data_IF_697843386115
#
_entry.id   IF_697843386115
#
_cell.length_a   1.000
_cell.length_b   1.000
_cell.length_c   1.000
_cell.angle_alpha   90.00
_cell.angle_beta   90.00
_cell.angle_gamma   90.00
#
_symmetry.space_group_name_H-M   'P 1'
#
loop_
_entity.id
_entity.type
_entity.pdbx_description
1 polymer ?
#
# COMPACT_ATOMS: atom_id res chain seq x y z
N UNK A 1 20.42 2.18 -28.72
CA UNK A 1 20.76 2.61 -26.95
C UNK A 1 20.08 1.36 -26.42
N UNK A 2 20.69 0.51 -25.52
CA UNK A 2 19.71 0.04 -24.74
C UNK A 2 18.80 0.66 -24.02
N UNK A 3 17.10 0.20 -24.76
CA UNK A 3 15.79 0.70 -23.61
C UNK A 3 15.87 0.50 -22.30
N UNK A 4 16.05 1.49 -21.41
CA UNK A 4 15.96 1.80 -19.96
C UNK A 4 14.58 0.45 -19.75
N UNK A 5 14.90 -0.79 -18.54
CA UNK A 5 14.13 -1.28 -18.19
C UNK A 5 13.30 -0.63 -17.47
N UNK A 6 11.68 -0.72 -18.45
CA UNK A 6 10.27 -0.12 -17.57
C UNK A 6 10.11 -0.33 -16.24
N UNK A 7 10.68 0.43 -15.59
CA UNK A 7 10.48 1.07 -13.80
C UNK A 7 8.96 1.07 -13.59
N UNK A 8 8.22 0.16 -12.77
CA UNK A 8 6.59 0.25 -12.49
C UNK A 8 6.49 -0.14 -11.02
N UNK A 9 5.53 1.17 -9.89
CA UNK A 9 5.36 1.58 -9.21
C UNK A 9 3.86 1.11 -8.99
N UNK A 10 3.98 0.01 -7.65
CA UNK A 10 2.55 -0.18 -7.28
C UNK A 10 1.89 1.11 -6.36
N UNK A 11 1.22 1.44 -6.38
CA UNK A 11 0.37 2.10 -5.33
C UNK A 11 -0.34 0.93 -4.53
N UNK A 12 -0.28 1.01 -3.24
CA UNK A 12 -1.73 0.49 -2.41
C UNK A 12 -2.08 1.06 -1.16
N UNK A 13 -3.22 1.36 -1.18
CA UNK A 13 -3.87 1.97 -0.08
C UNK A 13 -4.60 1.20 0.57
N UNK A 14 -5.24 1.61 1.95
CA UNK A 14 -5.55 0.46 3.42
C UNK A 14 -6.35 -0.35 2.94
N UNK A 15 -7.42 -0.05 1.75
CA UNK A 15 -8.59 -0.79 1.44
C UNK A 15 -8.69 -1.15 0.31
N UNK A 16 -6.96 -1.82 0.35
CA UNK A 16 -6.89 -2.95 -1.64
C UNK A 16 -6.09 -3.92 -0.81
N UNK A 17 -6.31 -4.08 0.05
CA UNK A 17 -4.95 -5.18 1.20
C UNK A 17 -5.40 -6.84 0.43
N UNK A 18 -5.77 -7.12 -0.84
CA UNK A 18 -6.15 -8.33 -1.23
C UNK A 18 -5.17 -9.67 -1.41
N UNK A 19 -5.34 -10.66 -0.97
CA UNK A 19 -4.53 -11.70 -1.15
C UNK A 19 -4.18 -11.95 -2.50
N UNK A 20 -4.85 -11.89 -3.50
CA UNK A 20 -4.60 -11.73 -4.64
C UNK A 20 -4.83 -10.33 -5.17
N UNK A 21 -3.78 -9.89 -4.86
CA UNK A 21 -3.90 -8.42 -5.28
C UNK A 21 -3.80 -8.15 -7.27
N UNK A 22 -4.46 -7.50 -7.84
CA UNK A 22 -4.28 -7.57 -9.72
C UNK A 22 -3.15 -6.66 -10.08
N UNK A 23 -2.58 -5.81 -9.04
CA UNK A 23 -1.46 -4.69 -9.16
C UNK A 23 -0.33 -5.76 -9.56
N UNK A 24 0.04 -6.67 -8.55
CA UNK A 24 0.91 -7.49 -8.50
C UNK A 24 1.38 -8.91 -9.89
N UNK A 25 0.61 -8.68 -10.52
CA UNK A 25 0.47 -9.35 -11.67
C UNK A 25 0.91 -9.09 -13.16
N UNK A 26 1.25 -7.15 -12.66
CA UNK A 26 1.87 -6.34 -13.09
C UNK A 26 3.23 -6.03 -13.20
N UNK A 27 3.96 -7.27 -12.13
CA UNK A 27 5.57 -7.11 -11.90
C UNK A 27 6.04 -5.61 -11.62
N UNK A 28 5.51 -5.16 -11.01
CA UNK A 28 6.01 -4.03 -9.70
C UNK A 28 7.29 -3.80 -9.48
N UNK A 29 8.50 -3.08 -10.16
CA UNK A 29 9.74 -3.11 -9.70
C UNK A 29 9.75 -2.51 -7.65
N UNK A 30 8.77 -2.12 -7.22
CA UNK A 30 8.47 -1.63 -6.05
C UNK A 30 6.95 -1.26 -5.79
N UNK A 31 6.92 -1.68 -4.74
CA UNK A 31 5.26 -1.16 -4.13
C UNK A 31 5.76 -0.50 -2.81
N UNK A 32 4.48 0.64 -2.96
CA UNK A 32 4.50 1.81 -2.31
C UNK A 32 3.12 1.81 -1.48
N UNK A 33 2.98 1.33 -0.15
CA UNK A 33 1.93 1.42 1.26
C UNK A 33 1.60 2.59 1.33
N UNK A 34 0.43 3.35 1.16
CA UNK A 34 0.16 4.74 1.44
C UNK A 34 -0.93 5.06 2.29
N UNK A 35 -0.29 5.11 3.35
CA UNK A 35 -0.94 5.83 4.46
C UNK A 35 -2.32 6.90 4.49
N UNK A 36 -3.72 6.86 3.84
CA UNK A 36 -4.29 7.55 3.17
C UNK A 36 -4.84 8.75 3.75
N UNK A 37 -4.66 10.26 3.18
CA UNK A 37 -5.26 11.10 4.29
C UNK A 37 -6.11 11.50 4.16
N UNK A 38 -7.34 10.44 3.74
CA UNK A 38 -8.58 10.75 3.77
C UNK A 38 -9.06 9.38 5.55
N UNK A 39 -7.87 8.98 5.53
CA UNK A 39 -8.18 8.29 7.15
C UNK A 39 -7.18 8.99 8.10
N UNK A 40 -6.42 9.28 7.84
CA UNK A 40 -5.14 10.18 8.37
C UNK A 40 -4.88 11.79 8.73
N UNK A 41 -5.88 12.24 8.85
CA UNK A 41 -5.87 13.86 8.51
C UNK A 41 -5.76 14.27 7.15
N UNK A 42 -7.11 14.46 6.67
CA UNK A 42 -7.33 15.34 5.64
C UNK A 42 -7.66 16.71 5.99
N UNK A 43 -7.13 17.46 5.69
CA UNK A 43 -7.25 19.12 5.97
C UNK A 43 -8.57 19.89 5.32
N UNK A 44 -8.53 19.42 4.43
CA UNK A 44 -9.95 19.61 3.66
C UNK A 44 -11.33 19.14 3.44
N UNK A 45 -11.31 17.80 4.20
CA UNK A 45 -12.24 16.84 4.66
C UNK A 45 -11.69 16.10 5.70
N UNK A 46 -11.95 16.95 6.98
CA UNK A 46 -11.77 16.46 7.79
C UNK A 46 -12.72 15.46 8.67
N UNK A 47 -11.91 14.14 9.00
CA UNK A 47 -13.15 12.91 9.27
C UNK A 47 -12.22 12.43 10.59
N UNK A 48 -12.98 12.48 11.65
CA UNK A 48 -12.57 12.05 13.44
C UNK A 48 -13.29 10.23 13.11
N UNK A 49 -12.64 9.37 12.70
CA UNK A 49 -13.02 8.11 12.65
C UNK A 49 -12.39 7.63 14.16
N UNK A 50 -13.41 6.28 14.37
CA UNK A 50 -12.97 5.53 15.51
C UNK A 50 -11.29 5.27 15.68
N UNK A 51 -11.03 4.92 16.93
CA UNK A 51 -9.53 4.82 17.00
C UNK A 51 -9.20 3.47 16.49
N UNK A 52 -10.05 2.64 16.65
CA UNK A 52 -10.45 1.50 16.46
C UNK A 52 -10.21 0.81 15.22
N UNK A 53 -10.92 1.92 14.54
CA UNK A 53 -10.58 1.46 12.65
C UNK A 53 -9.45 2.07 12.01
N UNK A 54 -8.98 3.33 12.71
CA UNK A 54 -7.29 3.25 12.35
C UNK A 54 -6.60 2.35 12.94
N UNK A 55 -6.82 1.86 14.19
CA UNK A 55 -5.76 0.58 14.30
C UNK A 55 -5.58 -0.87 13.38
N UNK A 56 -7.17 -0.64 12.93
CA UNK A 56 -7.13 -1.93 12.09
C UNK A 56 -6.58 -1.81 10.78
N UNK A 57 -6.58 -0.54 10.43
CA UNK A 57 -5.87 0.38 8.94
C UNK A 57 -4.49 0.23 9.03
N UNK A 58 -3.77 0.16 10.26
CA UNK A 58 -2.54 0.07 10.37
C UNK A 58 -1.99 -1.19 10.02
N UNK A 59 -2.71 -1.73 11.44
CA UNK A 59 -2.22 -3.40 11.38
C UNK A 59 -2.14 -4.35 10.59
N UNK A 60 -3.39 -3.79 9.79
CA UNK A 60 -3.82 -4.81 8.29
C UNK A 60 -2.53 -4.63 7.58
N UNK A 61 -2.00 -3.25 7.29
CA UNK A 61 -1.64 -2.76 6.10
C UNK A 61 0.12 -3.54 6.66
N UNK A 62 0.35 -3.19 7.99
CA UNK A 62 1.80 -3.67 8.47
C UNK A 62 1.55 -5.04 8.12
N UNK A 63 0.64 -6.10 8.32
CA UNK A 63 0.30 -7.56 8.25
C UNK A 63 0.72 -7.33 6.64
N UNK A 64 0.57 -7.00 5.72
CA UNK A 64 0.42 -6.78 4.28
C UNK A 64 2.21 -6.48 3.80
N UNK A 65 2.63 -5.21 4.04
CA UNK A 65 3.60 -5.37 4.09
C UNK A 65 4.93 -6.43 4.53
N UNK A 66 4.35 -7.26 5.69
CA UNK A 66 5.61 -8.45 5.91
C UNK A 66 5.03 -9.15 5.03
N UNK A 67 3.72 -9.74 4.60
CA UNK A 67 3.32 -10.57 3.61
C UNK A 67 4.02 -10.64 2.34
N UNK A 68 4.21 -9.14 1.62
CA UNK A 68 4.41 -8.80 0.33
C UNK A 68 6.35 -8.97 0.31
N UNK A 69 6.94 -8.35 1.62
CA UNK A 69 8.33 -8.82 1.71
C UNK A 69 8.72 -10.33 1.90
N UNK A 70 7.89 -11.03 2.59
CA UNK A 70 8.65 -12.58 2.66
C UNK A 70 7.76 -13.24 1.02
N UNK A 71 7.04 -12.72 0.10
CA UNK A 71 7.21 -13.17 -1.25
C UNK A 71 8.67 -12.60 -1.57
N UNK A 72 9.33 -11.77 -1.19
CA UNK A 72 10.17 -11.64 -2.19
C UNK A 72 10.09 -9.67 -2.85
N UNK A 73 8.74 -9.30 -2.44
CA UNK A 73 8.87 -7.78 -3.11
C UNK A 73 9.21 -7.18 -2.36
N UNK A 74 10.08 -5.72 -2.99
CA UNK A 74 10.77 -4.55 -2.64
C UNK A 74 9.52 -3.41 -2.31
N UNK A 75 9.02 -3.49 -0.40
CA UNK A 75 8.18 -3.09 -0.18
C UNK A 75 8.74 -1.36 0.77
N UNK A 76 8.33 -0.37 0.60
CA UNK A 76 7.99 1.50 0.75
C UNK A 76 6.59 1.01 1.77
N UNK A 77 6.73 1.30 3.21
CA UNK A 77 5.84 1.78 3.98
C UNK A 77 5.62 3.22 4.39
#
# INVERSE_FOLDING_TARGET
MPSRPRRRSLLVFPHQLFAEHPGLAEEPTRIYLIEDSLFFGDTEHPARFHKQKLWLHRASMKRFETRLRKAGHTVTY
#
